data_IF_809271830792
#
_entry.id   IF_809271830792
#
_cell.length_a   1.000
_cell.length_b   1.000
_cell.length_c   1.000
_cell.angle_alpha   90.00
_cell.angle_beta   90.00
_cell.angle_gamma   90.00
#
_symmetry.space_group_name_H-M   'P 1'
#
loop_
_entity.id
_entity.type
_entity.pdbx_description
1 polymer ?
#
# COMPACT_ATOMS: atom_id res chain seq x y z
N UNK A 1 5.82 -25.59 -51.33
CA UNK A 1 5.82 -24.65 -51.68
C UNK A 1 4.37 -23.81 -51.00
N UNK A 2 4.79 -22.49 -50.45
CA UNK A 2 3.78 -21.43 -50.55
C UNK A 2 3.01 -21.61 -49.70
N UNK A 3 2.44 -21.36 -47.70
CA UNK A 3 2.70 -20.02 -47.29
C UNK A 3 0.80 -19.21 -47.72
N UNK A 4 0.35 -19.28 -46.86
CA UNK A 4 -0.33 -18.19 -46.13
C UNK A 4 -0.98 -18.05 -44.71
N UNK A 5 0.01 -17.33 -43.76
CA UNK A 5 -0.46 -17.76 -42.49
C UNK A 5 -1.48 -15.84 -42.22
N UNK A 6 -2.62 -16.44 -41.58
CA UNK A 6 -3.30 -15.00 -41.27
C UNK A 6 -2.28 -14.12 -40.15
N UNK A 7 -2.00 -12.77 -40.48
CA UNK A 7 -1.72 -11.54 -39.34
C UNK A 7 -2.61 -11.57 -38.70
N UNK A 8 -2.30 -11.58 -37.31
CA UNK A 8 -2.95 -10.61 -36.17
C UNK A 8 -2.25 -9.26 -35.88
N UNK A 9 -3.17 -8.34 -36.13
CA UNK A 9 -2.44 -6.97 -36.14
C UNK A 9 -2.41 -7.27 -34.27
N UNK A 10 -0.93 -6.09 -34.35
CA UNK A 10 -0.85 -6.21 -32.40
C UNK A 10 -0.87 -4.78 -32.42
N UNK A 11 -1.94 -4.24 -32.14
CA UNK A 11 -1.76 -2.69 -31.96
C UNK A 11 -0.41 -2.20 -30.58
N UNK A 12 0.61 -2.46 -30.89
CA UNK A 12 1.69 -1.72 -29.87
C UNK A 12 1.33 -0.01 -29.77
N UNK A 13 1.30 0.63 -28.49
CA UNK A 13 1.01 1.92 -28.39
C UNK A 13 3.17 2.45 -28.28
N UNK A 14 3.25 2.85 -29.42
CA UNK A 14 4.18 3.83 -29.10
C UNK A 14 4.51 4.86 -28.44
N UNK A 15 5.10 4.58 -27.16
CA UNK A 15 5.36 5.56 -26.04
C UNK A 15 7.15 5.70 -26.22
N UNK A 16 7.70 5.72 -27.23
CA UNK A 16 9.23 6.02 -26.57
C UNK A 16 9.78 7.42 -26.67
N UNK A 17 9.53 8.40 -25.36
CA UNK A 17 10.29 9.37 -25.20
C UNK A 17 11.88 9.65 -25.24
N UNK A 18 12.65 9.77 -26.18
CA UNK A 18 13.89 9.73 -26.02
C UNK A 18 14.73 10.16 -25.28
N UNK A 19 15.59 9.29 -24.66
CA UNK A 19 16.64 8.95 -24.53
C UNK A 19 17.97 9.83 -25.01
N UNK A 20 18.60 11.00 -24.54
CA UNK A 20 19.14 11.76 -25.41
C UNK A 20 20.81 11.26 -24.25
N UNK A 21 21.39 10.18 -25.32
CA UNK A 21 22.22 9.64 -24.57
C UNK A 21 23.64 10.15 -25.47
N UNK A 22 24.25 11.12 -25.39
CA UNK A 22 25.68 12.15 -26.22
C UNK A 22 26.97 11.31 -25.43
N UNK A 23 27.43 10.08 -25.99
CA UNK A 23 28.63 9.73 -25.40
C UNK A 23 29.84 11.18 -25.55
N UNK A 24 30.73 11.05 -24.46
CA UNK A 24 32.28 12.03 -24.81
C UNK A 24 32.95 11.54 -25.22
N UNK A 25 33.28 11.40 -26.82
CA UNK A 25 34.07 11.26 -27.50
C UNK A 25 35.91 12.27 -26.26
N UNK A 26 36.80 11.48 -26.52
CA UNK A 26 38.35 12.46 -26.45
C UNK A 26 38.65 13.25 -27.37
N UNK A 27 38.61 14.72 -26.86
CA UNK A 27 40.00 15.44 -27.76
C UNK A 27 40.67 16.44 -26.88
N UNK A 28 41.80 16.32 -26.99
CA UNK A 28 42.81 17.34 -26.74
C UNK A 28 42.70 18.63 -26.86
N UNK A 29 43.54 19.02 -25.70
CA UNK A 29 45.03 20.34 -26.06
C UNK A 29 44.76 21.06 -25.11
N UNK A 30 45.80 21.59 -24.68
CA UNK A 30 46.83 22.52 -23.48
C UNK A 30 46.54 22.41 -22.11
N UNK A 31 47.66 21.88 -21.76
CA UNK A 31 48.49 22.56 -20.64
C UNK A 31 48.95 23.88 -20.31
N UNK A 32 48.32 24.79 -20.30
CA UNK A 32 48.08 26.42 -19.49
C UNK A 32 49.01 26.38 -17.88
N UNK A 33 49.81 25.93 -17.79
CA UNK A 33 51.03 26.66 -16.55
C UNK A 33 49.78 28.07 -15.71
N UNK A 34 49.88 27.78 -14.93
CA UNK A 34 49.89 28.92 -14.08
C UNK A 34 50.82 29.06 -12.75
N UNK A 35 51.47 29.62 -12.76
CA UNK A 35 52.92 30.32 -11.83
C UNK A 35 51.70 31.00 -10.79
N UNK A 36 51.55 30.46 -9.83
CA UNK A 36 51.20 30.89 -8.49
C UNK A 36 52.34 31.80 -8.03
N UNK A 37 52.73 32.87 -8.42
CA UNK A 37 53.59 34.21 -7.68
C UNK A 37 52.94 34.10 -5.82
N UNK A 38 54.43 33.85 -5.11
CA UNK A 38 54.41 33.71 -3.65
C UNK A 38 53.59 34.66 -3.04
N UNK A 39 52.93 34.43 -1.92
CA UNK A 39 52.64 35.30 -0.66
C UNK A 39 53.54 35.50 -0.09
N UNK A 40 53.65 36.59 0.95
CA UNK A 40 55.01 37.01 1.50
C UNK A 40 54.40 36.06 2.78
N UNK A 41 55.88 36.01 3.11
CA UNK A 41 55.80 35.15 4.69
C UNK A 41 55.74 35.90 5.74
N UNK A 42 54.58 35.40 6.64
CA UNK A 42 54.75 36.24 7.94
C UNK A 42 55.89 36.22 9.05
N UNK A 43 56.69 36.53 8.82
CA UNK A 43 57.82 36.71 9.97
C UNK A 43 57.15 36.27 11.08
N UNK A 44 57.34 35.07 11.36
CA UNK A 44 57.11 34.39 12.97
C UNK A 44 58.31 34.95 13.85
N UNK A 45 58.23 35.78 14.10
CA UNK A 45 59.58 36.57 15.19
C UNK A 45 59.12 36.45 16.39
N UNK A 46 59.55 35.11 16.89
CA UNK A 46 59.54 34.85 17.74
C UNK A 46 60.61 35.73 19.04
N UNK A 47 60.16 35.95 20.25
CA UNK A 47 60.82 36.80 21.01
C UNK A 47 60.70 37.87 21.76
N UNK A 48 59.78 37.56 22.93
CA UNK A 48 59.99 38.60 24.00
C UNK A 48 59.07 40.32 24.01
N UNK A 49 57.77 39.83 23.49
CA UNK A 49 56.90 40.75 23.79
C UNK A 49 55.66 40.55 25.46
N UNK A 50 56.33 41.79 26.03
CA UNK A 50 55.53 42.13 27.52
C UNK A 50 54.65 42.19 27.31
N UNK A 51 53.51 41.02 26.94
CA UNK A 51 52.03 41.38 26.89
C UNK A 51 51.61 41.79 28.24
N UNK A 52 50.64 42.19 27.76
CA UNK A 52 49.21 42.81 28.59
C UNK A 52 48.79 41.26 28.98
N UNK A 53 48.10 41.55 30.31
CA UNK A 53 47.41 40.16 30.62
C UNK A 53 45.80 40.78 30.20
N UNK A 54 45.67 39.40 30.59
CA UNK A 54 43.78 39.33 29.27
C UNK A 54 43.12 40.64 30.19
N UNK A 55 42.99 40.71 31.48
CA UNK A 55 42.26 41.52 32.35
C UNK A 55 42.35 43.25 32.00
N UNK A 56 44.03 43.48 31.44
CA UNK A 56 44.50 44.78 31.55
C UNK A 56 43.85 45.46 29.68
N UNK A 57 43.75 43.85 28.78
CA UNK A 57 43.35 43.89 27.66
C UNK A 57 42.09 44.31 27.78
N UNK A 58 40.93 43.68 28.36
CA UNK A 58 40.02 43.35 28.43
C UNK A 58 39.66 44.98 29.01
N UNK A 59 39.81 46.20 29.96
CA UNK A 59 40.28 47.04 30.30
C UNK A 59 40.53 48.11 29.19
N UNK A 60 41.03 47.95 28.46
CA UNK A 60 41.37 48.71 27.21
C UNK A 60 40.07 48.42 26.36
N UNK A 61 39.64 47.46 26.18
CA UNK A 61 38.68 46.75 25.11
C UNK A 61 37.66 47.65 25.61
N UNK A 62 37.17 47.33 26.51
CA UNK A 62 35.75 48.14 27.57
C UNK A 62 35.79 49.96 27.40
N UNK A 63 37.06 50.57 27.19
CA UNK A 63 37.19 51.56 27.38
C UNK A 63 37.08 52.05 25.79
N UNK A 64 37.43 51.20 24.46
CA UNK A 64 36.91 51.18 23.32
C UNK A 64 35.75 51.10 22.83
N UNK A 65 35.29 50.57 23.69
CA UNK A 65 33.71 50.12 23.63
C UNK A 65 33.16 48.47 22.85
N UNK A 66 34.39 48.18 23.07
CA UNK A 66 34.68 46.65 22.27
C UNK A 66 33.78 45.29 23.26
N UNK A 67 33.57 44.46 22.98
CA UNK A 67 33.20 43.23 23.78
C UNK A 67 34.46 42.44 24.67
N UNK A 68 34.23 41.80 25.29
CA UNK A 68 35.66 41.75 26.42
C UNK A 68 36.29 40.31 25.88
N UNK A 69 37.16 40.15 25.47
CA UNK A 69 38.08 38.65 25.54
C UNK A 69 37.57 37.79 26.36
N UNK A 70 37.01 36.61 26.39
CA UNK A 70 36.96 35.09 26.91
C UNK A 70 38.11 34.30 27.13
N UNK A 71 38.40 33.86 28.23
CA UNK A 71 39.53 33.40 28.25
C UNK A 71 39.11 31.46 27.68
N UNK A 72 40.11 31.23 27.07
CA UNK A 72 39.88 29.83 26.44
C UNK A 72 39.72 28.54 27.09
N UNK A 73 39.02 28.59 28.23
CA UNK A 73 38.86 27.96 29.10
C UNK A 73 37.25 27.57 28.90
N UNK A 74 36.78 28.56 27.86
CA UNK A 74 35.13 28.41 28.02
C UNK A 74 34.63 27.02 26.76
N UNK A 75 34.72 25.63 27.08
CA UNK A 75 34.01 24.34 26.25
C UNK A 75 32.85 25.32 25.68
N UNK A 76 32.59 24.58 24.37
CA UNK A 76 31.36 25.39 23.64
C UNK A 76 30.18 25.18 24.78
N UNK A 77 29.28 26.36 24.93
CA UNK A 77 28.09 25.91 25.25
C UNK A 77 27.10 25.87 24.71
N UNK A 78 26.93 24.22 24.75
CA UNK A 78 25.40 23.76 24.45
C UNK A 78 24.45 24.66 24.88
N UNK A 79 23.47 25.23 24.13
CA UNK A 79 22.20 25.43 24.89
C UNK A 79 21.05 24.26 24.59
N UNK A 80 20.13 24.20 24.94
CA UNK A 80 19.07 23.54 24.47
C UNK A 80 17.91 24.51 24.63
N UNK A 81 17.24 24.50 23.01
CA UNK A 81 16.44 25.47 22.79
C UNK A 81 15.19 24.91 23.77
N UNK A 82 14.17 25.40 24.19
CA UNK A 82 13.33 25.48 25.66
C UNK A 82 12.19 25.49 24.77
N UNK A 83 12.35 25.76 23.48
CA UNK A 83 10.83 25.91 22.23
C UNK A 83 11.16 24.82 20.86
N UNK A 84 10.89 24.00 21.62
CA UNK A 84 10.25 23.47 20.03
C UNK A 84 11.44 21.65 19.75
N UNK A 85 10.46 20.55 20.22
CA UNK A 85 11.15 19.04 19.85
C UNK A 85 12.24 18.76 20.57
N UNK A 86 12.59 17.61 20.80
CA UNK A 86 13.73 16.94 21.69
C UNK A 86 14.49 16.78 20.64
N UNK A 87 15.28 17.47 19.74
CA UNK A 87 15.88 16.93 18.74
C UNK A 87 16.49 18.44 18.26
N UNK A 88 16.43 19.35 18.64
CA UNK A 88 17.14 20.57 17.93
C UNK A 88 18.26 21.28 18.98
N UNK A 89 19.31 20.58 18.81
CA UNK A 89 20.68 21.15 19.13
C UNK A 89 21.14 22.19 18.76
N UNK A 90 20.98 23.36 19.02
CA UNK A 90 21.54 24.52 19.08
C UNK A 90 23.08 24.41 19.03
N UNK A 91 24.04 24.85 17.98
CA UNK A 91 25.64 24.85 18.44
C UNK A 91 26.07 25.98 17.92
N UNK A 92 26.18 27.05 18.69
CA UNK A 92 27.20 27.76 18.16
C UNK A 92 28.62 28.12 18.09
N UNK A 93 29.10 28.24 16.87
CA UNK A 93 30.16 28.59 16.54
C UNK A 93 30.81 29.25 15.21
N UNK A 94 31.92 30.33 16.14
CA UNK A 94 31.91 31.15 15.64
C UNK A 94 30.90 32.35 15.02
N UNK A 95 30.11 32.64 16.13
CA UNK A 95 29.26 33.89 16.11
C UNK A 95 27.77 33.08 14.96
N UNK A 96 27.80 31.34 14.65
CA UNK A 96 26.53 31.50 13.74
C UNK A 96 26.11 30.07 14.50
N UNK A 97 24.64 30.45 14.70
CA UNK A 97 24.11 29.47 15.55
C UNK A 97 23.29 28.57 14.26
N UNK A 98 23.87 27.50 14.67
CA UNK A 98 23.75 26.28 13.67
C UNK A 98 22.48 25.11 14.51
N UNK A 99 21.57 25.37 13.94
CA UNK A 99 20.69 24.65 14.37
C UNK A 99 20.71 23.06 13.56
N UNK A 100 20.84 21.99 14.58
CA UNK A 100 21.00 20.64 13.95
C UNK A 100 19.53 19.79 14.23
N UNK A 101 19.20 19.89 12.86
CA UNK A 101 17.80 18.90 12.79
C UNK A 101 18.14 17.60 12.29
N UNK A 102 17.50 16.09 12.79
CA UNK A 102 18.10 15.30 12.62
C UNK A 102 17.33 15.00 11.10
N UNK A 103 18.20 14.26 10.03
CA UNK A 103 18.18 13.89 8.85
C UNK A 103 16.87 13.31 8.54
N UNK A 104 15.66 14.21 7.74
CA UNK A 104 14.59 12.75 7.42
C UNK A 104 14.76 12.70 6.46
N UNK A 105 14.23 11.15 6.20
CA UNK A 105 14.56 9.92 5.37
C UNK A 105 13.39 10.90 3.58
N UNK A 106 14.23 11.78 3.18
CA UNK A 106 13.50 11.75 1.92
C UNK A 106 13.28 10.45 1.18
N UNK A 107 13.82 9.44 1.32
CA UNK A 107 13.38 7.96 0.45
C UNK A 107 11.98 7.66 1.11
N UNK A 108 12.09 7.44 2.28
CA UNK A 108 10.65 7.04 2.96
C UNK A 108 9.61 7.77 2.79
N UNK A 109 9.90 9.39 2.85
CA UNK A 109 8.89 10.34 2.54
C UNK A 109 7.88 10.05 1.06
N UNK A 110 9.37 9.92 0.27
CA UNK A 110 8.93 9.76 -1.13
C UNK A 110 8.38 8.36 -1.69
N UNK A 111 8.60 7.75 -0.80
CA UNK A 111 7.85 6.10 -1.14
C UNK A 111 6.22 6.20 -0.12
N UNK A 112 6.39 6.65 0.99
CA UNK A 112 5.01 6.70 0.92
C UNK A 112 4.00 7.49 0.25
N UNK A 113 4.62 8.96 -0.45
CA UNK A 113 3.60 9.43 -1.19
C UNK A 113 3.21 9.04 -2.09
N UNK A 114 3.99 8.12 -2.78
CA UNK A 114 4.24 7.17 -4.43
C UNK A 114 2.42 5.94 -3.75
N UNK A 115 2.87 5.60 -2.57
CA UNK A 115 1.74 4.82 -2.24
C UNK A 115 0.16 5.52 -2.04
N UNK A 116 0.42 6.54 -1.51
CA UNK A 116 -0.92 7.26 -1.34
C UNK A 116 -1.50 7.98 -2.45
N UNK A 117 -0.49 8.44 -3.55
CA UNK A 117 -0.96 8.56 -4.98
C UNK A 117 -1.63 6.94 -5.92
N UNK A 118 -1.05 5.87 -5.25
CA UNK A 118 -1.66 4.68 -5.53
C UNK A 118 -3.02 4.37 -5.42
N UNK A 119 -3.06 4.76 -4.02
CA UNK A 119 -4.11 4.45 -3.42
C UNK A 119 -5.51 5.33 -3.84
N UNK A 120 -4.96 7.00 -4.30
CA UNK A 120 -5.54 7.62 -4.23
C UNK A 120 -6.46 7.06 -5.90
N UNK A 121 -5.72 6.79 -6.70
CA UNK A 121 -6.41 6.46 -8.15
C UNK A 121 -7.02 5.30 -8.21
N UNK A 122 -6.62 4.13 -7.28
CA UNK A 122 -7.53 3.00 -7.29
C UNK A 122 -9.05 3.57 -6.26
N UNK A 123 -9.06 4.28 -5.73
CA UNK A 123 -9.88 5.29 -4.85
C UNK A 123 -11.19 5.75 -6.05
N UNK A 124 -10.52 6.64 -7.11
CA UNK A 124 -10.90 6.86 -7.98
C UNK A 124 -11.71 6.46 -9.02
N UNK A 125 -10.85 4.92 -9.31
CA UNK A 125 -11.31 4.00 -9.83
C UNK A 125 -12.36 3.17 -9.42
N UNK A 126 -12.13 2.77 -7.81
CA UNK A 126 -13.54 2.25 -7.93
C UNK A 126 -14.81 2.63 -7.45
N UNK A 127 -14.87 4.50 -7.39
CA UNK A 127 -15.80 5.27 -7.25
C UNK A 127 -16.62 5.14 -8.86
N UNK A 128 -15.46 5.50 -10.04
CA UNK A 128 -16.22 5.13 -11.40
C UNK A 128 -16.57 3.49 -11.66
N UNK A 129 -16.66 2.80 -11.15
CA UNK A 129 -16.72 1.37 -11.24
C UNK A 129 -18.13 1.07 -10.88
N UNK A 130 -18.43 1.88 -9.25
CA UNK A 130 -19.35 2.25 -8.69
C UNK A 130 -20.56 2.71 -8.86
N UNK A 131 -20.27 3.70 -9.84
CA UNK A 131 -21.17 4.70 -10.71
C UNK A 131 -21.62 4.10 -11.69
N UNK A 132 -20.61 3.50 -12.66
CA UNK A 132 -21.14 2.33 -13.69
C UNK A 132 -22.12 1.44 -13.82
N UNK A 133 -21.56 0.67 -12.41
CA UNK A 133 -22.75 -0.67 -11.65
C UNK A 133 -23.80 0.16 -11.26
N UNK A 134 -23.77 0.87 -10.92
CA UNK A 134 -25.38 2.08 -10.30
C UNK A 134 -26.41 2.35 -11.76
N UNK A 135 -25.28 2.63 -12.76
CA UNK A 135 -26.12 3.39 -14.02
C UNK A 135 -27.03 2.06 -14.44
N UNK A 136 -27.66 1.98 -14.83
CA UNK A 136 -28.73 1.22 -15.58
C UNK A 136 -27.71 1.21 -16.99
N UNK A 137 -27.75 -0.13 -17.44
CA UNK A 137 -26.92 -0.86 -17.79
C UNK A 137 -27.29 -0.35 -19.42
N UNK A 138 -26.87 -0.12 -20.37
CA UNK A 138 -27.51 0.23 -22.13
C UNK A 138 -28.02 -0.64 -22.72
N UNK A 139 -27.47 -1.58 -22.24
CA UNK A 139 -28.65 -3.18 -22.83
C UNK A 139 -29.98 -2.96 -21.85
N UNK A 140 -30.50 -2.48 -20.61
CA UNK A 140 -31.59 -2.37 -20.39
C UNK A 140 -32.41 -1.17 -20.78
N UNK A 141 -31.79 -0.21 -21.37
CA UNK A 141 -32.75 0.53 -21.85
C UNK A 141 -33.25 0.60 -23.27
N UNK A 142 -32.86 -0.72 -23.91
CA UNK A 142 -33.16 -1.04 -24.82
C UNK A 142 -34.68 -2.19 -25.11
N UNK A 143 -34.34 -2.78 -24.17
CA UNK A 143 -35.81 -3.59 -24.16
C UNK A 143 -37.23 -3.26 -23.63
N UNK A 144 -36.88 -2.26 -22.83
CA UNK A 144 -38.22 -1.70 -21.87
C UNK A 144 -38.76 -0.46 -22.44
N UNK A 145 -38.47 0.42 -23.37
CA UNK A 145 -38.74 1.78 -23.62
C UNK A 145 -39.31 2.08 -24.94
N UNK A 146 -38.19 1.36 -25.99
CA UNK A 146 -39.10 1.35 -27.49
C UNK A 146 -39.70 0.93 -28.48
N UNK A 147 -40.78 0.76 -27.09
CA UNK A 147 -41.72 -0.17 -27.77
C UNK A 147 -43.38 0.19 -27.53
N UNK A 148 -43.65 0.59 -28.31
CA UNK A 148 -45.22 1.37 -28.14
C UNK A 148 -46.55 0.00 -27.79
N UNK A 149 -47.81 0.51 -27.21
CA UNK A 149 -48.52 -0.40 -26.70
C UNK A 149 -48.76 -2.04 -27.28
N UNK A 150 -47.98 -1.80 -28.89
CA UNK A 150 -48.23 -3.11 -29.79
C UNK A 150 -46.84 -3.79 -28.94
N UNK A 151 -46.09 -3.50 -28.64
CA UNK A 151 -44.78 -4.41 -28.03
C UNK A 151 -45.32 -5.07 -26.93
N UNK A 152 -46.01 -4.07 -26.11
CA UNK A 152 -46.16 -4.47 -24.66
C UNK A 152 -47.56 -5.26 -25.03
N UNK A 153 -48.45 -5.73 -25.80
CA UNK A 153 -49.26 -6.47 -25.76
C UNK A 153 -48.02 -8.02 -26.44
N UNK A 154 -47.44 -7.50 -27.29
CA UNK A 154 -47.32 -8.96 -28.03
C UNK A 154 -46.03 -9.67 -26.90
N UNK A 155 -45.31 -8.46 -25.73
CA UNK A 155 -44.71 -9.16 -24.68
C UNK A 155 -46.02 -10.19 -23.74
N UNK A 156 -46.89 -9.46 -23.47
CA UNK A 156 -48.25 -9.92 -23.00
C UNK A 156 -48.47 -11.35 -23.50
N UNK A 157 -48.83 -11.53 -24.30
CA UNK A 157 -48.94 -12.71 -25.19
C UNK A 157 -47.78 -13.96 -25.28
N UNK A 158 -46.45 -13.24 -25.41
CA UNK A 158 -45.31 -13.98 -25.55
C UNK A 158 -45.29 -14.98 -23.62
N UNK A 159 -45.34 -14.08 -22.80
CA UNK A 159 -45.88 -14.23 -21.31
C UNK A 159 -47.23 -15.34 -21.08
N UNK A 160 -47.93 -15.10 -21.62
CA UNK A 160 -49.37 -15.50 -21.91
C UNK A 160 -49.42 -17.12 -22.26
N UNK A 161 -48.58 -17.53 -23.61
CA UNK A 161 -47.73 -18.58 -24.54
C UNK A 161 -47.03 -19.13 -23.14
N UNK A 162 -45.81 -18.84 -22.74
CA UNK A 162 -44.74 -19.17 -22.14
C UNK A 162 -45.37 -19.76 -20.95
N UNK A 163 -46.55 -19.51 -20.18
CA UNK A 163 -47.42 -19.74 -19.27
C UNK A 163 -48.48 -20.77 -19.94
N UNK A 164 -48.75 -20.81 -20.24
CA UNK A 164 -49.47 -21.72 -21.13
C UNK A 164 -48.76 -23.22 -21.34
N UNK A 165 -47.72 -23.00 -22.39
CA UNK A 165 -46.88 -24.45 -22.49
C UNK A 165 -46.58 -24.52 -21.09
N UNK A 166 -45.86 -23.88 -20.01
CA UNK A 166 -45.16 -24.54 -18.35
C UNK A 166 -46.36 -25.47 -18.29
N UNK A 167 -47.62 -24.93 -18.35
CA UNK A 167 -49.09 -25.61 -17.97
C UNK A 167 -49.25 -27.35 -18.56
N UNK A 168 -49.20 -26.72 -19.86
CA UNK A 168 -49.44 -27.97 -20.98
C UNK A 168 -48.01 -29.47 -20.41
N UNK A 169 -47.24 -28.43 -20.08
CA UNK A 169 -45.50 -29.50 -19.68
C UNK A 169 -46.07 -29.84 -18.02
N UNK A 170 -46.42 -29.19 -17.73
CA UNK A 170 -46.93 -29.93 -16.18
C UNK A 170 -48.01 -31.18 -16.00
N UNK A 171 -49.38 -30.84 -16.97
CA UNK A 171 -50.41 -31.97 -17.20
C UNK A 171 -49.97 -32.87 -18.06
N UNK A 172 -48.99 -32.41 -18.89
CA UNK A 172 -48.57 -33.64 -19.42
C UNK A 172 -47.28 -34.35 -18.87
N UNK A 173 -46.72 -34.15 -17.59
CA UNK A 173 -46.06 -34.56 -16.56
C UNK A 173 -46.68 -35.37 -15.39
N UNK A 174 -47.70 -34.34 -14.89
CA UNK A 174 -49.08 -34.85 -13.96
C UNK A 174 -49.61 -36.02 -14.95
N UNK A 175 -49.94 -36.27 -16.42
CA UNK A 175 -50.80 -37.36 -16.61
C UNK A 175 -50.06 -38.37 -16.87
N UNK A 176 -47.97 -38.46 -16.97
CA UNK A 176 -47.55 -39.18 -16.74
C UNK A 176 -47.24 -40.15 -16.06
N UNK A 177 -47.06 -38.84 -14.83
CA UNK A 177 -47.11 -39.70 -13.14
C UNK A 177 -48.58 -40.01 -12.83
N UNK A 178 -49.45 -40.33 -13.42
CA UNK A 178 -50.79 -40.87 -13.19
C UNK A 178 -50.31 -42.05 -13.60
N UNK A 179 -50.10 -42.20 -15.17
CA UNK A 179 -49.82 -43.86 -16.05
C UNK A 179 -48.69 -44.12 -15.04
N UNK A 180 -47.93 -43.44 -14.19
CA UNK A 180 -46.88 -44.23 -14.16
C UNK A 180 -46.46 -44.79 -12.30
N UNK A 181 -48.18 -44.71 -11.79
CA UNK A 181 -47.93 -45.36 -10.31
C UNK A 181 -49.04 -46.39 -10.44
N UNK A 182 -48.07 -47.62 -10.07
CA UNK A 182 -48.41 -48.27 -8.69
C UNK A 182 -47.73 -47.99 -7.89
N UNK A 183 -48.74 -48.38 -6.79
CA UNK A 183 -48.93 -47.70 -4.99
C UNK A 183 -47.55 -47.85 -4.84
N UNK A 184 -46.86 -46.88 -4.50
CA UNK A 184 -45.25 -46.75 -3.97
C UNK A 184 -45.29 -45.18 -3.17
N UNK A 185 -44.93 -45.62 -2.29
CA UNK A 185 -44.82 -44.59 -1.00
C UNK A 185 -44.29 -43.17 -1.01
N UNK A 186 -44.17 -42.14 -0.31
CA UNK A 186 -43.94 -40.63 -0.51
C UNK A 186 -42.72 -40.53 -0.98
N UNK A 187 -42.27 -40.17 -1.88
CA UNK A 187 -40.93 -39.60 -2.33
C UNK A 187 -40.81 -38.37 -1.83
N UNK A 188 -39.74 -38.26 -0.69
CA UNK A 188 -38.97 -37.51 -0.12
C UNK A 188 -38.17 -36.74 -1.40
N UNK A 189 -38.58 -35.88 -1.56
CA UNK A 189 -38.04 -35.03 -2.55
C UNK A 189 -36.44 -34.62 -1.61
N UNK A 190 -35.45 -34.78 -2.41
CA UNK A 190 -33.93 -34.97 -1.56
C UNK A 190 -34.05 -33.03 -2.03
N UNK A 191 -34.04 -32.85 -0.51
CA UNK A 191 -33.36 -31.01 -0.28
C UNK A 191 -32.20 -31.09 -0.12
N UNK A 192 -31.51 -30.30 -0.89
CA UNK A 192 -30.54 -29.86 -0.80
C UNK A 192 -29.45 -30.42 0.49
N UNK A 193 -28.78 -31.07 0.64
CA UNK A 193 -28.24 -31.32 1.71
C UNK A 193 -27.39 -30.30 1.83
N UNK A 194 -27.78 -29.09 3.09
CA UNK A 194 -26.52 -28.19 3.58
C UNK A 194 -25.47 -28.63 3.57
N UNK A 195 -24.18 -28.52 3.03
CA UNK A 195 -23.08 -28.77 3.84
C UNK A 195 -23.07 -29.20 5.31
N UNK A 196 -22.50 -30.32 5.44
CA UNK A 196 -22.76 -30.78 7.27
C UNK A 196 -22.08 -29.64 7.77
N UNK A 197 -22.83 -28.84 9.22
CA UNK A 197 -21.96 -28.03 9.87
C UNK A 197 -20.44 -28.66 10.73
N UNK A 198 -20.17 -29.86 10.29
CA UNK A 198 -18.53 -30.46 10.07
C UNK A 198 -17.77 -30.33 9.13
N UNK A 199 -18.41 -30.10 7.96
CA UNK A 199 -17.45 -30.01 6.74
C UNK A 199 -16.99 -28.86 6.76
N UNK A 200 -17.61 -27.58 7.12
CA UNK A 200 -17.05 -26.66 7.62
C UNK A 200 -15.89 -26.52 8.47
N UNK A 201 -15.25 -27.63 9.46
CA UNK A 201 -14.38 -27.34 10.28
C UNK A 201 -13.27 -28.27 9.39
N UNK A 202 -13.43 -28.96 8.07
CA UNK A 202 -12.55 -29.23 8.01
C UNK A 202 -11.44 -28.70 6.77
N UNK A 203 -10.12 -29.04 7.34
CA UNK A 203 -8.81 -28.34 7.45
C UNK A 203 -8.13 -27.66 8.45
N UNK A 204 -8.75 -27.74 9.40
CA UNK A 204 -8.91 -26.71 10.75
C UNK A 204 -7.15 -27.94 11.26
N UNK A 205 -6.69 -27.51 11.94
CA UNK A 205 -5.49 -28.39 12.78
C UNK A 205 -5.78 -28.27 14.06
N UNK A 206 -5.26 -29.46 14.59
CA UNK A 206 -5.56 -29.64 16.38
C UNK A 206 -4.35 -29.16 16.85
N UNK A 207 -4.20 -28.55 17.72
CA UNK A 207 -3.15 -28.29 18.75
C UNK A 207 -2.79 -29.54 19.59
N UNK A 208 -3.17 -30.41 19.69
CA UNK A 208 -3.48 -31.16 20.62
C UNK A 208 -2.69 -32.63 19.79
N UNK A 209 -1.63 -33.49 20.90
CA UNK A 209 -1.21 -35.01 20.77
C UNK A 209 -2.72 -35.73 20.47
N UNK A 210 -2.43 -36.66 19.28
CA UNK A 210 -3.52 -37.83 18.97
C UNK A 210 -3.54 -38.65 20.57
N UNK A 211 -2.88 -38.71 21.05
CA UNK A 211 -2.89 -39.73 22.71
C UNK A 211 -3.24 -39.04 23.53
N UNK A 212 -4.06 -37.81 23.83
CA UNK A 212 -4.91 -36.84 24.40
C UNK A 212 -6.23 -36.78 24.48
N UNK A 213 -6.39 -37.64 23.17
CA UNK A 213 -7.83 -38.50 23.01
C UNK A 213 -7.90 -39.54 23.28
N UNK A 214 -8.14 -40.03 24.41
CA UNK A 214 -9.09 -41.08 25.04
C UNK A 214 -9.93 -41.75 23.94
N UNK A 215 -10.04 -43.07 23.40
CA UNK A 215 -11.24 -43.40 22.17
C UNK A 215 -12.24 -44.17 23.16
N UNK A 216 -13.60 -42.99 22.54
CA UNK A 216 -14.84 -42.97 23.76
C UNK A 216 -15.19 -41.72 24.14
N UNK A 217 -14.38 -40.88 24.22
CA UNK A 217 -14.50 -39.67 24.99
C UNK A 217 -14.79 -38.88 23.95
N UNK A 218 -16.09 -37.66 23.78
CA UNK A 218 -16.42 -36.98 23.09
C UNK A 218 -15.30 -35.48 23.70
N UNK A 219 -14.77 -34.93 22.85
CA UNK A 219 -14.15 -33.85 24.03
C UNK A 219 -14.48 -32.68 22.75
N UNK A 220 -14.73 -31.41 23.25
CA UNK A 220 -15.01 -30.01 22.63
C UNK A 220 -14.04 -29.46 22.72
N UNK A 221 -13.52 -28.76 21.42
CA UNK A 221 -12.25 -28.20 21.18
C UNK A 221 -12.90 -27.18 20.71
N UNK A 222 -12.19 -25.76 20.80
CA UNK A 222 -12.22 -24.43 20.86
C UNK A 222 -11.17 -23.43 19.80
N UNK A 223 -11.17 -22.58 19.12
CA UNK A 223 -10.61 -21.79 18.40
C UNK A 223 -9.33 -21.41 19.23
N UNK A 224 -8.00 -21.64 18.56
CA UNK A 224 -7.29 -20.72 19.75
C UNK A 224 -6.89 -19.18 19.39
N UNK A 225 -6.68 -18.94 20.40
CA UNK A 225 -6.60 -17.00 20.05
C UNK A 225 -6.06 -16.14 19.40
N UNK A 226 -6.11 -15.99 18.61
CA UNK A 226 -5.36 -15.43 17.33
C UNK A 226 -5.21 -13.95 16.96
N UNK A 227 -4.13 -13.42 16.61
CA UNK A 227 -4.14 -11.68 15.94
C UNK A 227 -4.64 -11.54 15.17
N UNK A 228 -6.01 -10.95 14.85
CA UNK A 228 -6.71 -11.06 13.17
C UNK A 228 -5.36 -10.46 12.80
N UNK A 229 -4.66 -9.76 12.85
CA UNK A 229 -3.86 -9.44 11.14
C UNK A 229 -2.48 -9.99 11.50
N UNK A 230 -2.31 -11.11 11.56
CA UNK A 230 -1.65 -12.12 11.78
C UNK A 230 -1.91 -12.96 10.92
N UNK A 231 -1.93 -13.31 9.54
CA UNK A 231 -2.86 -14.11 8.41
C UNK A 231 -1.23 -15.15 8.28
N UNK A 232 -0.25 -15.40 8.82
CA UNK A 232 0.84 -16.53 8.41
C UNK A 232 0.34 -17.65 9.24
N UNK A 233 -0.70 -17.34 10.70
CA UNK A 233 -0.94 -18.78 10.91
C UNK A 233 -1.93 -19.34 10.53
N UNK A 234 -1.98 -21.09 10.46
CA UNK A 234 -2.85 -21.43 10.09
C UNK A 234 -4.17 -21.68 11.63
N UNK A 235 -5.62 -21.85 11.77
CA UNK A 235 -6.54 -21.70 12.48
C UNK A 235 -6.57 -23.20 13.48
N UNK A 236 -6.27 -23.07 14.36
CA UNK A 236 -5.87 -24.26 15.75
C UNK A 236 -7.01 -24.93 16.51
N UNK A 237 -7.41 -25.81 16.62
CA UNK A 237 -8.61 -25.98 17.40
C UNK A 237 -7.74 -26.84 18.64
N UNK A 238 -7.87 -26.41 20.00
CA UNK A 238 -7.64 -26.33 21.00
C UNK A 238 -8.62 -26.59 22.03
N UNK A 239 -8.39 -28.19 23.38
CA UNK A 239 -9.18 -28.41 24.05
C UNK A 239 -8.65 -27.36 25.66
N UNK A 240 -9.45 -26.48 25.83
CA UNK A 240 -9.44 -25.85 27.25
C UNK A 240 -8.78 -26.48 28.40
N UNK A 241 -9.37 -27.65 28.52
CA UNK A 241 -9.57 -28.45 29.49
C UNK A 241 -7.70 -29.42 29.25
N UNK A 242 -6.88 -29.37 28.49
CA UNK A 242 -5.97 -29.89 28.37
C UNK A 242 -4.96 -29.17 28.00
N UNK A 243 -4.72 -27.93 27.97
CA UNK A 243 -4.13 -27.05 28.36
C UNK A 243 -3.78 -27.04 29.44
#
# INVERSE_FOLDING_TARGET
MSKYAKKRKHDLDSDTTGGNESSPEKSSKRSRRREASGSPERDDGGGNVESMSIEETNALRAKLGMAPLVEEEAAPTMRESESGGAAEKVVTQDGIEFVHKAAVSVTQTKLSEKLKEKLETHAAKRKVQSKVLKSKGLADSSDEEEGGVESWIEAQRRKAEEKANEYDQLDGEIEQAAVKRPKRAPTAGKRPQRPSEYDALAGMTVGHSKTSFMTGQETILVLDDKNVLDDDGEEVLVNPTLM
#
